data_IF_413836860729
#
_entry.id   IF_413836860729
#
_cell.length_a   1.000
_cell.length_b   1.000
_cell.length_c   1.000
_cell.angle_alpha   90.00
_cell.angle_beta   90.00
_cell.angle_gamma   90.00
#
_symmetry.space_group_name_H-M   'P 1'
#
loop_
_entity.id
_entity.type
_entity.pdbx_description
1 polymer ?
#
# COMPACT_ATOMS: atom_id res chain seq x y z
N UNK A 1 -3.25 46.11 14.52
CA UNK A 1 -3.55 47.76 15.19
C UNK A 1 -4.90 47.24 15.32
N UNK A 2 -5.26 47.09 16.84
CA UNK A 2 -5.56 48.12 18.10
C UNK A 2 -6.64 47.65 18.87
N UNK A 3 -6.92 47.27 20.07
CA UNK A 3 -8.00 47.26 20.85
C UNK A 3 -9.13 47.72 20.97
N UNK A 4 -9.24 48.12 22.03
CA UNK A 4 -10.30 47.16 23.63
C UNK A 4 -11.26 47.22 24.06
N UNK A 5 -11.91 46.45 25.03
CA UNK A 5 -12.38 47.25 26.23
C UNK A 5 -13.02 46.28 27.23
N UNK A 6 -12.67 46.06 28.12
CA UNK A 6 -13.48 45.82 29.95
C UNK A 6 -13.87 47.47 30.21
N UNK A 7 -14.56 47.71 31.25
CA UNK A 7 -14.67 46.81 32.22
C UNK A 7 -16.12 47.01 32.90
N UNK A 8 -16.71 46.57 33.96
CA UNK A 8 -17.25 47.51 35.29
C UNK A 8 -18.04 46.39 36.44
N UNK A 9 -17.25 46.68 37.69
CA UNK A 9 -17.57 45.53 38.57
C UNK A 9 -18.76 46.04 39.54
N UNK A 10 -19.65 46.30 40.27
CA UNK A 10 -20.35 46.77 41.52
C UNK A 10 -20.66 45.73 42.34
N UNK A 11 -20.48 46.23 43.95
CA UNK A 11 -20.59 46.14 45.09
C UNK A 11 -21.64 47.13 45.51
N UNK A 12 -22.49 46.08 46.57
CA UNK A 12 -23.42 46.47 47.89
C UNK A 12 -24.46 45.40 47.93
N UNK A 13 -24.90 44.85 48.62
CA UNK A 13 -24.83 45.36 50.16
C UNK A 13 -26.15 45.14 51.08
N UNK A 14 -26.16 44.56 52.30
CA UNK A 14 -26.49 44.66 53.32
C UNK A 14 -27.10 43.31 54.12
N UNK A 15 -27.10 42.83 55.29
CA UNK A 15 -27.20 43.67 56.57
C UNK A 15 -28.07 43.16 57.39
N UNK A 16 -27.94 42.40 58.50
CA UNK A 16 -28.78 42.83 60.26
C UNK A 16 -28.03 41.49 60.83
N UNK A 17 -27.67 42.13 62.00
CA UNK A 17 -27.43 41.52 62.79
C UNK A 17 -28.83 41.24 64.44
N UNK A 18 -28.50 40.54 65.22
CA UNK A 18 -29.28 40.51 66.21
C UNK A 18 -29.36 39.18 67.11
N UNK A 19 -28.79 38.24 68.52
CA UNK A 19 -28.49 39.34 69.52
C UNK A 19 -28.71 38.77 70.46
N UNK A 20 -27.22 39.24 71.58
CA UNK A 20 -27.14 39.23 72.88
C UNK A 20 -27.43 37.88 73.71
N UNK A 21 -26.13 37.46 74.81
CA UNK A 21 -25.78 38.12 76.18
C UNK A 21 -24.65 37.84 76.58
N UNK A 22 -24.49 38.28 77.39
CA UNK A 22 -23.41 38.34 78.45
C UNK A 22 -22.89 37.12 80.32
N UNK A 23 -22.22 36.55 80.46
CA UNK A 23 -21.52 37.27 81.43
C UNK A 23 -20.46 36.03 82.22
N UNK A 24 -18.95 36.63 82.26
CA UNK A 24 -18.51 36.83 83.84
C UNK A 24 -18.49 35.68 84.75
N UNK A 25 -17.31 35.50 85.35
CA UNK A 25 -16.04 35.72 85.95
C UNK A 25 -15.21 34.61 86.47
N UNK A 26 -14.10 33.99 86.59
CA UNK A 26 -12.85 34.13 87.75
C UNK A 26 -11.86 34.12 87.43
N UNK A 27 -10.97 34.76 87.84
CA UNK A 27 -9.52 34.37 88.15
C UNK A 27 -9.26 32.67 89.00
N UNK A 28 -8.02 31.90 88.66
CA UNK A 28 -7.41 31.26 89.69
C UNK A 28 -5.74 31.33 88.79
N UNK A 29 -4.81 31.27 89.37
CA UNK A 29 -3.43 31.88 89.03
C UNK A 29 -2.90 30.39 90.04
N UNK A 30 -2.25 29.15 89.04
CA UNK A 30 -0.90 28.80 89.65
C UNK A 30 -0.31 27.86 88.60
N UNK A 31 0.87 27.54 88.94
CA UNK A 31 2.53 27.58 87.88
C UNK A 31 2.40 25.66 88.44
N UNK A 32 2.00 24.78 87.05
CA UNK A 32 3.12 23.60 87.17
C UNK A 32 3.70 23.04 85.95
N UNK A 33 4.56 22.55 85.58
CA UNK A 33 5.48 22.50 84.87
C UNK A 33 4.70 20.80 84.12
N UNK A 34 5.06 20.32 83.00
CA UNK A 34 5.00 19.05 82.26
C UNK A 34 5.06 19.37 80.65
N UNK A 35 6.23 19.20 80.04
CA UNK A 35 6.87 18.29 79.18
C UNK A 35 6.26 18.63 77.46
N UNK A 36 6.70 19.16 76.73
CA UNK A 36 6.12 18.99 75.42
C UNK A 36 6.88 18.78 74.80
N UNK A 37 6.96 17.17 74.24
CA UNK A 37 7.77 16.80 73.54
C UNK A 37 7.72 17.18 72.35
N UNK A 38 9.00 17.30 72.21
CA UNK A 38 9.64 17.43 70.38
C UNK A 38 8.93 16.22 69.76
N UNK A 39 8.15 16.60 68.96
CA UNK A 39 7.40 15.98 67.75
C UNK A 39 9.09 16.18 66.32
N UNK A 40 10.09 15.82 66.32
CA UNK A 40 10.94 15.49 65.24
C UNK A 40 9.96 14.44 64.46
N UNK A 41 9.35 16.07 63.28
CA UNK A 41 9.44 14.92 62.33
C UNK A 41 10.39 14.23 61.14
N UNK A 42 10.22 12.76 61.75
CA UNK A 42 10.71 12.06 60.96
C UNK A 42 10.37 12.62 59.22
N UNK A 43 11.30 13.21 58.90
CA UNK A 43 11.93 13.28 57.52
C UNK A 43 12.49 11.64 57.61
N UNK A 44 11.44 10.97 57.17
CA UNK A 44 12.00 9.42 56.77
C UNK A 44 12.52 10.03 55.24
N UNK A 45 13.79 10.41 54.98
CA UNK A 45 14.41 9.88 53.79
C UNK A 45 14.20 8.45 53.42
N UNK A 46 13.17 8.14 52.82
CA UNK A 46 13.02 7.33 51.78
C UNK A 46 14.36 6.94 50.77
N UNK A 47 15.53 6.59 51.30
CA UNK A 47 16.74 6.58 50.66
C UNK A 47 16.09 4.91 50.08
N UNK A 48 15.78 5.55 48.37
CA UNK A 48 15.31 4.57 47.71
C UNK A 48 16.24 3.79 47.27
N UNK A 49 16.58 2.31 48.03
CA UNK A 49 17.07 1.29 47.43
C UNK A 49 16.32 1.09 46.22
N UNK A 50 16.94 0.41 45.08
CA UNK A 50 16.22 -0.04 43.42
C UNK A 50 15.70 -1.49 44.10
N UNK A 51 14.69 -2.28 43.43
CA UNK A 51 13.99 -3.53 42.82
C UNK A 51 15.32 -3.75 41.73
N UNK A 52 14.26 -4.95 41.35
CA UNK A 52 15.22 -5.74 40.53
C UNK A 52 15.33 -4.44 39.21
N UNK A 53 16.00 -4.88 38.20
CA UNK A 53 16.38 -3.64 37.12
C UNK A 53 15.15 -3.67 36.05
N UNK A 54 15.22 -3.09 35.46
CA UNK A 54 14.30 -2.93 34.27
C UNK A 54 14.74 -3.69 33.20
N UNK A 55 13.37 -4.14 32.32
CA UNK A 55 13.81 -4.96 31.18
C UNK A 55 13.89 -3.66 29.82
N UNK A 56 15.07 -4.14 29.37
CA UNK A 56 15.08 -3.43 28.47
C UNK A 56 15.29 -4.15 26.51
N UNK A 57 14.51 -3.57 25.90
CA UNK A 57 14.69 -4.26 24.26
C UNK A 57 15.66 -4.45 23.47
N UNK A 58 16.90 -3.25 24.25
CA UNK A 58 17.65 -2.99 23.33
C UNK A 58 18.82 -3.31 23.70
N UNK A 59 18.77 -3.79 25.25
CA UNK A 59 20.03 -4.12 26.02
C UNK A 59 19.56 -5.26 27.04
N UNK A 60 20.90 -6.30 27.98
CA UNK A 60 20.88 -7.41 28.51
C UNK A 60 21.62 -7.02 29.65
N UNK A 61 21.47 -7.24 30.85
CA UNK A 61 22.67 -6.95 31.66
C UNK A 61 23.93 -8.02 31.53
N UNK A 62 24.96 -7.97 31.52
CA UNK A 62 25.94 -8.74 31.23
C UNK A 62 25.84 -9.90 32.60
N UNK A 63 25.90 -9.39 33.51
CA UNK A 63 25.76 -10.90 34.84
C UNK A 63 24.50 -11.38 34.76
N UNK A 64 23.93 -12.49 35.60
CA UNK A 64 23.22 -12.88 35.83
C UNK A 64 23.43 -12.34 37.07
N UNK A 65 21.79 -11.73 38.62
CA UNK A 65 21.53 -11.02 39.61
C UNK A 65 20.76 -11.97 40.15
N UNK A 66 20.58 -12.64 41.36
CA UNK A 66 19.38 -13.22 41.95
C UNK A 66 19.50 -12.59 43.42
N UNK A 67 19.88 -11.18 43.18
CA UNK A 67 19.47 -10.04 44.26
C UNK A 67 18.26 -9.28 43.50
N UNK A 68 17.13 -9.24 45.10
CA UNK A 68 16.17 -8.31 44.28
C UNK A 68 16.02 -6.96 44.75
N UNK A 69 17.14 -6.42 45.76
CA UNK A 69 17.37 -5.33 46.36
C UNK A 69 18.67 -4.55 45.90
N UNK A 70 19.04 -3.20 45.48
CA UNK A 70 19.97 -2.55 45.15
C UNK A 70 20.52 -1.49 45.55
N UNK A 71 21.43 -0.66 45.95
CA UNK A 71 21.19 0.08 46.91
C UNK A 71 21.77 1.29 46.03
N UNK A 72 21.02 2.43 46.84
CA UNK A 72 21.30 3.79 45.83
C UNK A 72 22.94 3.92 45.57
N UNK A 73 23.25 4.52 44.14
CA UNK A 73 24.07 4.37 43.58
C UNK A 73 24.76 3.02 42.80
N UNK A 74 24.32 2.04 42.84
CA UNK A 74 24.66 0.78 42.22
C UNK A 74 24.17 1.42 40.60
N UNK A 75 25.85 0.79 40.29
CA UNK A 75 25.56 1.14 38.99
C UNK A 75 25.69 -0.44 38.15
N UNK A 76 24.88 -0.99 37.35
CA UNK A 76 24.65 -2.00 36.24
C UNK A 76 25.60 -2.31 35.35
N UNK A 77 26.30 -3.28 34.57
CA UNK A 77 26.84 -2.55 33.03
C UNK A 77 26.21 -3.82 32.55
N UNK A 78 25.40 -3.38 31.55
CA UNK A 78 24.97 -4.09 30.25
C UNK A 78 25.39 -3.92 28.89
N UNK A 79 25.23 -5.30 28.17
CA UNK A 79 25.72 -5.27 26.99
C UNK A 79 24.21 -5.18 25.73
N UNK A 80 24.52 -4.47 24.24
CA UNK A 80 23.10 -4.28 23.39
C UNK A 80 23.33 -6.28 23.18
N UNK A 81 21.61 -6.64 22.83
CA UNK A 81 21.02 -7.42 22.61
C UNK A 81 21.73 -7.73 20.93
N UNK A 82 20.67 -8.90 20.33
CA UNK A 82 21.58 -8.83 18.86
C UNK A 82 20.71 -8.27 17.90
N UNK A 83 21.04 -7.06 16.70
CA UNK A 83 20.50 -6.56 16.44
C UNK A 83 20.86 -5.11 17.05
N UNK A 84 21.43 -4.74 17.98
CA UNK A 84 21.90 -3.49 18.09
C UNK A 84 23.11 -3.07 18.46
N UNK A 85 23.51 -2.14 18.41
CA UNK A 85 25.00 -1.80 18.62
C UNK A 85 25.34 -0.37 19.29
N UNK A 86 26.33 -0.45 20.09
CA UNK A 86 26.77 0.62 21.35
C UNK A 86 26.66 1.96 20.50
N UNK A 87 26.26 2.80 21.29
CA UNK A 87 26.00 4.39 20.99
C UNK A 87 27.42 4.70 21.18
N UNK A 88 28.75 4.85 20.51
CA UNK A 88 29.87 5.49 20.39
C UNK A 88 30.29 5.67 22.32
N UNK A 89 30.74 6.34 22.93
CA UNK A 89 31.03 6.49 24.11
C UNK A 89 30.28 6.47 25.15
N UNK A 90 28.98 6.21 25.15
CA UNK A 90 27.90 6.02 25.75
C UNK A 90 28.33 4.97 26.73
N UNK A 91 28.21 5.10 27.90
CA UNK A 91 28.64 4.11 28.86
C UNK A 91 27.31 3.35 29.28
N UNK A 92 27.36 1.99 29.35
CA UNK A 92 26.31 0.82 29.03
C UNK A 92 25.86 0.57 30.49
N UNK A 93 25.43 1.63 30.88
CA UNK A 93 25.67 1.29 32.75
C UNK A 93 24.07 1.94 32.84
N UNK A 94 23.10 1.15 33.90
CA UNK A 94 22.10 1.64 34.31
C UNK A 94 22.45 1.83 35.91
N UNK A 95 22.12 2.84 36.49
CA UNK A 95 22.06 3.65 37.87
C UNK A 95 21.13 3.53 38.69
N UNK A 96 20.97 3.03 40.10
CA UNK A 96 19.98 3.44 40.97
C UNK A 96 20.34 4.91 41.28
N UNK A 97 19.09 5.57 40.87
CA UNK A 97 18.88 6.86 41.71
C UNK A 97 19.00 7.20 43.00
N UNK A 98 18.88 8.30 43.98
CA UNK A 98 18.61 8.59 45.23
C UNK A 98 17.10 8.42 45.59
N UNK A 99 16.43 7.92 44.49
CA UNK A 99 14.68 8.13 44.69
C UNK A 99 14.53 6.93 44.24
N UNK A 100 15.39 5.69 45.00
CA UNK A 100 14.65 4.18 44.40
C UNK A 100 14.82 3.97 42.96
N UNK A 101 14.76 4.94 42.03
CA UNK A 101 14.63 4.68 40.72
C UNK A 101 15.88 4.48 39.42
N UNK A 102 15.98 3.73 38.69
CA UNK A 102 16.89 3.07 37.75
C UNK A 102 17.08 4.06 36.78
N UNK A 103 18.38 4.95 36.47
CA UNK A 103 18.03 5.94 35.42
C UNK A 103 19.27 5.57 34.59
N UNK A 104 18.97 5.81 33.14
CA UNK A 104 19.56 5.56 31.81
C UNK A 104 19.53 6.22 30.76
N UNK A 105 20.05 6.16 29.90
CA UNK A 105 19.92 6.72 28.27
C UNK A 105 20.64 5.71 26.95
N UNK A 106 19.34 5.83 26.05
CA UNK A 106 19.92 5.16 25.04
C UNK A 106 20.87 4.72 24.74
N UNK A 107 21.63 3.65 25.12
CA UNK A 107 23.52 3.30 24.93
C UNK A 107 23.31 2.15 24.12
N UNK A 108 22.19 1.67 23.25
CA UNK A 108 22.12 0.58 22.36
C UNK A 108 21.35 1.01 21.12
N UNK A 109 21.66 1.55 20.05
CA UNK A 109 21.19 1.93 18.74
C UNK A 109 20.60 0.53 18.00
N UNK A 110 19.88 0.69 17.28
CA UNK A 110 18.98 -0.90 16.32
C UNK A 110 20.46 -0.86 15.01
N UNK A 111 21.04 -1.53 14.92
CA UNK A 111 21.95 -1.73 13.20
C UNK A 111 21.51 -1.59 12.00
N UNK A 112 22.07 -1.22 11.19
CA UNK A 112 21.02 -0.95 10.11
C UNK A 112 21.62 -1.85 8.87
N UNK A 113 21.19 -2.68 8.32
CA UNK A 113 21.51 -3.26 7.00
C UNK A 113 21.78 -2.66 6.02
N UNK A 114 22.53 -3.36 5.31
CA UNK A 114 23.07 -2.61 4.21
C UNK A 114 22.56 -1.79 3.13
N UNK A 115 22.62 -0.70 2.88
CA UNK A 115 22.22 -0.33 1.35
C UNK A 115 21.64 -1.26 0.37
N UNK A 116 20.39 -1.34 -0.24
CA UNK A 116 19.80 -2.49 -1.07
C UNK A 116 20.70 -1.97 -2.08
N UNK A 117 20.74 -0.32 -2.84
CA UNK A 117 21.46 -0.53 -3.97
C UNK A 117 20.01 -0.02 -4.69
N UNK A 118 20.15 -0.14 -6.23
CA UNK A 118 19.32 -0.02 -7.12
C UNK A 118 18.71 -1.59 -7.67
N UNK A 119 17.75 -1.80 -8.38
CA UNK A 119 17.24 -3.41 -8.35
C UNK A 119 17.46 -2.92 -9.95
N UNK A 120 17.86 -3.52 -10.80
CA UNK A 120 17.72 -3.50 -12.36
C UNK A 120 16.82 -3.46 -12.90
N UNK A 121 16.04 -3.09 -13.93
CA UNK A 121 14.37 -3.24 -14.38
C UNK A 121 13.68 -3.10 -13.14
N UNK A 122 14.09 -2.80 -12.20
CA UNK A 122 12.66 -2.46 -10.98
C UNK A 122 13.17 -1.54 -9.85
N UNK A 123 12.76 -1.43 -8.90
CA UNK A 123 12.76 -0.92 -7.80
C UNK A 123 12.67 -1.23 -6.88
N UNK A 124 13.09 -0.70 -5.89
CA UNK A 124 13.52 -1.32 -4.25
C UNK A 124 12.81 -0.43 -3.39
N UNK A 125 11.32 -0.63 -2.88
CA UNK A 125 10.45 0.26 -2.11
C UNK A 125 10.78 0.51 -0.54
N UNK A 126 11.07 1.33 0.16
CA UNK A 126 11.61 1.59 1.69
C UNK A 126 10.87 1.83 1.62
N UNK A 127 9.62 1.72 3.02
CA UNK A 127 9.06 1.87 3.48
C UNK A 127 8.84 3.19 4.79
N UNK A 128 10.18 3.01 5.73
CA UNK A 128 10.64 3.35 6.74
C UNK A 128 11.99 3.67 6.65
N UNK A 129 12.75 2.50 6.58
CA UNK A 129 14.30 2.60 6.94
C UNK A 129 14.81 1.22 7.27
N UNK A 130 16.29 1.30 7.19
CA UNK A 130 16.86 -0.08 7.07
C UNK A 130 17.53 -0.57 8.02
N UNK A 131 16.78 -0.28 9.48
CA UNK A 131 16.85 -0.49 10.77
C UNK A 131 16.40 -2.16 10.84
N UNK A 132 17.56 -2.46 12.03
CA UNK A 132 17.10 -3.92 12.68
C UNK A 132 15.35 -4.03 12.88
N UNK A 133 15.10 -5.01 12.24
CA UNK A 133 12.81 -5.29 11.99
C UNK A 133 12.73 -4.63 11.02
N UNK A 134 12.80 -3.78 10.26
CA UNK A 134 12.29 -2.89 9.00
C UNK A 134 12.55 -4.07 8.07
N UNK A 135 11.90 -3.65 6.82
CA UNK A 135 11.52 -4.31 6.19
C UNK A 135 11.51 -3.62 4.63
N UNK A 136 11.93 -4.52 3.09
CA UNK A 136 11.76 -4.01 1.86
C UNK A 136 10.89 -4.59 1.25
N UNK A 137 10.71 -3.81 -0.21
CA UNK A 137 9.49 -4.23 -1.01
C UNK A 137 10.30 -4.37 -2.26
N UNK A 138 10.07 -5.38 -3.09
CA UNK A 138 10.75 -5.24 -4.72
C UNK A 138 9.60 -5.03 -5.91
N UNK A 139 10.03 -4.58 -6.97
CA UNK A 139 9.23 -4.37 -7.77
C UNK A 139 9.60 -4.17 -9.05
N UNK A 140 9.46 -4.88 -10.02
CA UNK A 140 9.97 -4.70 -11.34
C UNK A 140 9.24 -3.77 -12.27
N UNK A 141 9.69 -3.36 -13.12
CA UNK A 141 9.04 -1.72 -14.32
C UNK A 141 8.32 -2.98 -14.82
N UNK A 142 7.38 -2.17 -15.73
CA UNK A 142 6.26 -2.78 -16.96
C UNK A 142 7.07 -3.44 -17.86
N UNK A 143 6.81 -4.95 -18.16
CA UNK A 143 6.95 -5.75 -19.09
C UNK A 143 8.61 -6.71 -18.39
N UNK A 144 8.55 -6.08 -17.05
CA UNK A 144 9.17 -7.31 -15.97
C UNK A 144 8.83 -8.61 -15.64
N UNK A 145 9.35 -9.30 -15.64
CA UNK A 145 9.02 -10.45 -14.36
C UNK A 145 9.98 -10.39 -13.00
N UNK A 146 9.08 -10.66 -12.06
CA UNK A 146 10.07 -10.75 -10.77
C UNK A 146 10.41 -12.03 -10.50
N UNK A 147 11.93 -12.47 -10.46
CA UNK A 147 12.52 -14.13 -10.44
C UNK A 147 13.20 -13.71 -8.85
N UNK A 148 12.53 -14.36 -7.92
CA UNK A 148 13.53 -14.40 -6.25
C UNK A 148 11.93 -13.49 -5.34
N UNK A 149 12.04 -13.40 -4.23
CA UNK A 149 11.37 -12.87 -2.99
C UNK A 149 10.92 -11.48 -3.18
N UNK A 150 9.93 -11.08 -3.02
CA UNK A 150 9.18 -10.15 -3.34
C UNK A 150 9.30 -9.13 -2.18
N UNK A 151 10.14 -9.59 -0.71
CA UNK A 151 10.12 -8.79 -0.05
C UNK A 151 11.40 -9.37 0.91
N UNK A 152 12.21 -8.48 1.35
CA UNK A 152 13.39 -9.01 2.50
C UNK A 152 12.71 -8.31 3.99
N UNK A 153 13.72 -9.08 4.93
CA UNK A 153 13.78 -8.46 6.26
C UNK A 153 14.69 -8.00 6.80
N UNK A 154 14.99 -6.87 7.51
CA UNK A 154 16.28 -6.68 8.44
C UNK A 154 16.56 -7.60 9.58
N UNK A 155 17.15 -8.30 9.42
CA UNK A 155 17.47 -9.97 10.59
C UNK A 155 18.65 -9.93 11.26
N UNK A 156 18.94 -10.53 12.27
CA UNK A 156 19.90 -10.56 12.68
C UNK A 156 20.75 -11.86 11.57
N UNK A 157 21.73 -11.41 11.16
CA UNK A 157 22.87 -12.60 10.72
C UNK A 157 24.34 -12.61 11.17
N UNK A 158 24.40 -13.63 12.02
CA UNK A 158 25.56 -14.11 13.35
C UNK A 158 25.61 -12.78 14.18
N UNK A 159 26.77 -12.18 13.91
CA UNK A 159 27.05 -10.82 14.81
C UNK A 159 26.42 -9.45 14.77
N UNK A 160 25.75 -9.41 12.99
CA UNK A 160 25.48 -8.34 12.55
C UNK A 160 24.04 -8.84 11.95
N UNK A 161 24.04 -7.27 11.36
CA UNK A 161 22.30 -7.79 10.75
C UNK A 161 22.37 -7.63 8.81
N UNK A 162 21.56 -8.79 8.42
CA UNK A 162 21.22 -8.80 7.22
C UNK A 162 20.10 -8.84 6.49
N UNK A 163 19.81 -8.71 5.14
CA UNK A 163 18.79 -9.34 4.43
C UNK A 163 18.40 -10.28 4.64
N UNK A 164 17.18 -11.01 5.21
CA UNK A 164 16.44 -11.86 5.12
C UNK A 164 16.82 -12.79 3.62
N UNK A 165 16.41 -12.60 2.68
CA UNK A 165 16.60 -12.65 1.07
C UNK A 165 17.36 -11.85 0.50
N UNK A 166 17.84 -12.94 -0.50
CA UNK A 166 18.75 -12.38 -1.72
C UNK A 166 17.71 -11.42 -2.19
N UNK A 167 18.21 -10.43 -3.37
CA UNK A 167 18.23 -9.72 -4.21
C UNK A 167 17.43 -10.38 -5.37
N UNK A 168 15.96 -9.91 -5.60
CA UNK A 168 15.35 -10.57 -6.80
C UNK A 168 16.08 -10.40 -7.89
N UNK A 169 15.93 -10.71 -9.21
CA UNK A 169 16.26 -10.45 -10.82
C UNK A 169 14.67 -9.92 -11.79
N UNK A 170 15.05 -8.71 -11.89
CA UNK A 170 13.54 -8.31 -13.21
C UNK A 170 14.15 -8.70 -14.83
N UNK A 171 13.28 -9.65 -14.80
CA UNK A 171 13.96 -10.48 -16.56
C UNK A 171 12.89 -10.16 -17.17
N UNK A 172 13.48 -9.62 -18.39
CA UNK A 172 11.86 -9.37 -19.25
C UNK A 172 11.52 -10.16 -19.75
N UNK A 173 9.59 -9.73 -19.60
CA UNK A 173 8.90 -11.32 -19.81
C UNK A 173 8.92 -11.79 -21.31
N UNK A 174 9.10 -12.79 -21.72
CA UNK A 174 9.20 -13.72 -22.59
C UNK A 174 7.53 -14.29 -23.08
N UNK A 175 6.90 -14.25 -24.56
CA UNK A 175 6.14 -14.93 -24.85
C UNK A 175 6.52 -16.25 -25.70
N UNK A 176 5.33 -17.27 -25.55
CA UNK A 176 5.52 -18.26 -26.86
C UNK A 176 5.55 -17.57 -28.13
N UNK A 177 5.90 -18.13 -29.33
CA UNK A 177 6.18 -18.36 -30.71
C UNK A 177 4.42 -17.58 -30.68
N UNK A 178 4.23 -16.86 -31.25
CA UNK A 178 2.91 -16.63 -31.86
C UNK A 178 1.71 -17.19 -32.20
N UNK A 179 0.54 -17.95 -32.07
CA UNK A 179 -0.04 -19.13 -32.84
C UNK A 179 -0.47 -18.81 -34.81
N UNK A 180 -0.40 -19.70 -35.41
CA UNK A 180 -0.88 -19.55 -36.07
C UNK A 180 -2.34 -19.41 -36.60
N UNK A 181 -3.10 -18.96 -37.40
CA UNK A 181 -4.72 -18.64 -37.32
C UNK A 181 -4.84 -19.55 -38.93
N UNK A 182 -5.55 -20.68 -38.69
CA UNK A 182 -6.58 -20.89 -40.01
C UNK A 182 -6.90 -20.20 -41.11
N UNK A 183 -6.72 -20.83 -42.41
CA UNK A 183 -7.25 -19.16 -43.72
C UNK A 183 -6.67 -18.28 -43.23
N UNK A 184 -5.44 -17.80 -43.01
CA UNK A 184 -4.83 -16.87 -42.70
C UNK A 184 -3.58 -17.15 -42.52
N UNK A 185 -2.35 -15.34 -42.67
CA UNK A 185 -1.19 -16.12 -42.86
C UNK A 185 -0.37 -14.68 -41.46
N UNK A 186 0.53 -14.86 -40.77
CA UNK A 186 0.84 -13.57 -40.16
C UNK A 186 2.05 -12.99 -40.73
N UNK A 187 1.92 -11.54 -40.79
CA UNK A 187 3.57 -10.83 -41.00
C UNK A 187 4.32 -10.39 -39.63
N UNK A 188 5.55 -10.51 -40.01
CA UNK A 188 6.28 -10.27 -39.00
C UNK A 188 6.72 -11.63 -37.81
N UNK A 189 7.74 -11.50 -37.08
CA UNK A 189 8.07 -12.14 -36.49
C UNK A 189 8.74 -13.64 -36.87
N UNK A 190 9.59 -13.53 -37.41
CA UNK A 190 10.93 -14.41 -37.61
C UNK A 190 11.89 -14.45 -36.56
N UNK A 191 11.30 -13.86 -35.27
CA UNK A 191 12.02 -14.04 -34.12
C UNK A 191 12.53 -15.08 -33.45
N UNK A 192 13.58 -15.73 -33.08
CA UNK A 192 13.45 -16.50 -32.27
C UNK A 192 13.35 -16.47 -30.48
N UNK A 193 13.20 -15.48 -30.46
CA UNK A 193 12.58 -15.12 -28.57
C UNK A 193 11.97 -13.73 -29.12
N UNK A 194 10.70 -13.23 -28.38
CA UNK A 194 9.36 -12.77 -28.48
C UNK A 194 10.11 -12.45 -26.93
N UNK A 195 10.03 -10.65 -27.12
CA UNK A 195 9.77 -10.21 -25.68
C UNK A 195 8.53 -9.18 -25.56
N UNK A 196 8.09 -8.49 -24.59
CA UNK A 196 7.54 -7.43 -24.08
C UNK A 196 7.47 -6.35 -24.98
N UNK A 197 6.30 -6.06 -25.84
CA UNK A 197 6.29 -4.75 -26.44
C UNK A 197 6.56 -5.69 -28.44
N UNK A 198 7.32 -6.46 -27.96
CA UNK A 198 7.05 -7.48 -29.57
C UNK A 198 5.71 -7.63 -30.26
N UNK A 199 5.55 -7.23 -31.68
CA UNK A 199 4.15 -7.62 -32.20
C UNK A 199 4.32 -7.82 -33.34
N UNK A 200 3.00 -8.66 -33.87
CA UNK A 200 2.85 -9.52 -35.27
C UNK A 200 1.67 -9.25 -35.76
N UNK A 201 1.07 -9.06 -37.02
CA UNK A 201 -0.30 -8.94 -37.26
C UNK A 201 -0.45 -9.68 -38.62
N UNK A 202 -1.51 -10.27 -38.80
CA UNK A 202 -2.12 -11.44 -39.31
C UNK A 202 -3.20 -10.55 -40.23
N UNK A 203 -3.25 -11.59 -41.40
CA UNK A 203 -3.66 -11.46 -42.80
C UNK A 203 -4.64 -12.71 -43.29
N UNK A 204 -6.01 -12.48 -43.60
CA UNK A 204 -6.85 -13.41 -43.76
C UNK A 204 -6.69 -13.46 -45.43
N UNK A 205 -7.04 -15.20 -45.71
CA UNK A 205 -6.75 -15.62 -46.81
C UNK A 205 -7.65 -14.90 -47.60
N UNK A 206 -7.71 -14.69 -49.31
CA UNK A 206 -8.51 -13.92 -49.58
C UNK A 206 -10.12 -15.12 -49.72
N UNK A 207 -10.84 -14.34 -49.94
CA UNK A 207 -11.97 -15.19 -49.51
C UNK A 207 -12.64 -14.96 -47.91
N UNK A 208 -11.68 -14.97 -47.04
CA UNK A 208 -12.47 -14.57 -45.79
C UNK A 208 -12.04 -13.15 -45.46
N UNK A 209 -13.24 -13.20 -44.08
CA UNK A 209 -13.03 -12.37 -43.34
C UNK A 209 -12.92 -12.23 -42.06
N UNK A 210 -12.21 -11.10 -41.53
CA UNK A 210 -11.01 -10.94 -40.15
C UNK A 210 -12.16 -10.80 -39.04
N UNK A 211 -12.17 -11.74 -38.22
CA UNK A 211 -13.12 -11.50 -36.61
C UNK A 211 -12.06 -11.25 -35.90
N UNK A 212 -11.90 -10.21 -35.08
CA UNK A 212 -11.00 -9.37 -33.88
C UNK A 212 -9.97 -8.36 -34.26
N UNK A 213 -8.90 -8.31 -33.79
CA UNK A 213 -8.32 -7.28 -34.07
C UNK A 213 -6.97 -8.18 -34.75
N UNK A 214 -6.66 -7.22 -36.13
CA UNK A 214 -5.53 -7.85 -36.76
C UNK A 214 -3.94 -8.03 -36.43
N UNK A 215 -3.57 -7.33 -35.11
CA UNK A 215 -2.24 -6.92 -34.58
C UNK A 215 -2.40 -7.32 -33.14
N UNK A 216 -1.39 -7.90 -32.83
CA UNK A 216 -1.54 -8.88 -31.03
C UNK A 216 -0.13 -8.31 -30.95
N UNK A 217 0.29 -8.00 -29.27
CA UNK A 217 1.42 -7.84 -28.97
C UNK A 217 1.75 -8.65 -27.87
N UNK A 218 3.45 -8.87 -27.67
CA UNK A 218 3.14 -9.43 -26.34
C UNK A 218 3.57 -8.25 -25.11
N UNK A 219 2.62 -9.04 -24.15
CA UNK A 219 1.92 -8.33 -22.93
C UNK A 219 2.56 -9.07 -21.54
N UNK A 220 2.23 -8.35 -20.62
CA UNK A 220 2.73 -9.13 -19.30
C UNK A 220 1.14 -9.40 -18.49
N UNK A 221 0.81 -10.66 -17.89
CA UNK A 221 -0.08 -10.65 -17.66
C UNK A 221 -0.09 -10.96 -15.79
N UNK A 222 -0.48 -10.73 -15.00
CA UNK A 222 -0.77 -10.73 -13.66
C UNK A 222 1.01 -10.62 -12.77
N UNK A 223 1.86 -9.52 -14.06
CA UNK A 223 3.05 -9.56 -13.25
C UNK A 223 4.27 -10.95 -13.44
N UNK A 224 3.70 -11.99 -14.10
CA UNK A 224 4.20 -13.46 -13.43
C UNK A 224 4.61 -13.68 -15.38
N UNK A 225 4.19 -13.86 -16.26
CA UNK A 225 3.82 -14.51 -17.56
C UNK A 225 3.57 -13.62 -18.55
N UNK A 226 4.53 -13.54 -19.56
CA UNK A 226 4.08 -13.13 -21.37
C UNK A 226 3.10 -13.84 -21.93
N UNK A 227 1.94 -12.59 -22.00
CA UNK A 227 0.91 -13.74 -22.79
C UNK A 227 0.74 -12.23 -24.19
N UNK A 228 0.29 -13.03 -25.40
CA UNK A 228 -0.09 -12.50 -26.78
C UNK A 228 -1.59 -11.76 -26.36
N UNK A 229 -1.51 -10.60 -26.44
CA UNK A 229 -2.78 -9.81 -26.14
C UNK A 229 -2.63 -8.82 -27.28
N UNK A 230 -4.11 -8.41 -27.66
CA UNK A 230 -5.28 -9.47 -27.74
C UNK A 230 -5.23 -10.49 -28.40
N UNK A 231 -5.97 -11.56 -27.82
CA UNK A 231 -6.08 -12.88 -28.77
C UNK A 231 -6.09 -12.81 -30.34
N UNK A 232 -5.33 -14.07 -30.54
CA UNK A 232 -5.23 -13.56 -32.13
C UNK A 232 -6.89 -13.50 -32.89
N UNK A 233 -6.67 -12.82 -34.23
CA UNK A 233 -7.78 -13.09 -34.93
C UNK A 233 -8.21 -14.20 -35.34
N UNK A 234 -9.88 -14.79 -35.82
CA UNK A 234 -10.33 -15.42 -36.83
C UNK A 234 -10.67 -15.14 -37.89
N UNK A 235 -9.95 -16.41 -39.06
CA UNK A 235 -10.68 -15.86 -40.14
C UNK A 235 -11.84 -16.65 -41.08
N UNK A 236 -13.10 -16.11 -40.53
CA UNK A 236 -14.48 -16.97 -41.29
C UNK A 236 -14.69 -16.94 -42.95
N UNK A 237 -15.32 -17.58 -43.37
CA UNK A 237 -15.80 -17.11 -44.59
C UNK A 237 -16.97 -16.68 -44.59
N UNK A 238 -17.72 -15.56 -44.26
CA UNK A 238 -18.44 -14.59 -44.13
C UNK A 238 -19.64 -14.75 -45.30
N UNK A 239 -19.90 -14.56 -45.27
CA UNK A 239 -21.23 -14.71 -46.72
C UNK A 239 -22.69 -14.21 -46.33
N UNK A 240 -23.26 -13.28 -46.32
CA UNK A 240 -24.79 -12.43 -46.42
C UNK A 240 -25.12 -12.34 -47.53
N UNK A 241 -26.71 -13.37 -47.72
CA UNK A 241 -27.14 -13.39 -49.66
C UNK A 241 -28.26 -12.20 -49.25
N UNK A 242 -28.02 -10.98 -50.68
CA UNK A 242 -28.84 -10.02 -50.62
C UNK A 242 -30.48 -10.56 -50.53
N UNK A 243 -31.16 -9.60 -48.83
CA UNK A 243 -32.29 -9.14 -48.41
C UNK A 243 -33.08 -9.05 -49.71
N UNK A 244 -34.23 -9.90 -49.28
CA UNK A 244 -35.25 -9.70 -50.40
C UNK A 244 -36.48 -8.55 -49.07
N UNK A 245 -36.41 -7.42 -49.62
CA UNK A 245 -37.28 -6.39 -49.14
C UNK A 245 -38.00 -5.68 -50.09
N UNK A 246 -39.35 -6.24 -50.26
CA UNK A 246 -40.83 -6.10 -50.66
C UNK A 246 -41.21 -4.24 -50.63
N UNK A 247 -40.97 -3.95 -52.07
CA UNK A 247 -41.48 -2.67 -52.68
C UNK A 247 -40.06 -1.69 -51.77
N UNK A 248 -38.76 -2.20 -51.44
CA UNK A 248 -38.09 -1.29 -51.31
C UNK A 248 -37.03 -1.50 -52.40
N UNK A 249 -36.01 -0.60 -52.63
CA UNK A 249 -34.71 -0.42 -53.43
C UNK A 249 -33.43 -0.05 -52.78
N UNK A 250 -32.96 -0.81 -53.32
CA UNK A 250 -31.44 -1.11 -52.80
C UNK A 250 -30.98 1.07 -53.26
N UNK A 251 -30.24 1.28 -52.45
CA UNK A 251 -29.56 3.16 -52.91
C UNK A 251 -28.45 3.02 -52.77
N UNK A 252 -27.92 1.99 -51.75
CA UNK A 252 -26.08 1.81 -52.03
C UNK A 252 -25.58 0.38 -51.52
N UNK A 253 -24.37 0.14 -51.70
CA UNK A 253 -23.80 -1.14 -51.52
C UNK A 253 -24.32 -2.47 -52.58
N UNK A 254 -24.34 -2.47 -53.70
CA UNK A 254 -24.80 -2.99 -54.57
C UNK A 254 -23.78 -4.42 -54.80
N UNK A 255 -24.37 -5.32 -54.47
CA UNK A 255 -23.26 -6.48 -54.58
C UNK A 255 -24.27 -7.93 -55.06
N UNK A 256 -23.73 -9.21 -55.75
CA UNK A 256 -24.41 -10.78 -55.39
C UNK A 256 -24.37 -11.00 -54.28
N UNK A 257 -23.02 -10.54 -53.19
CA UNK A 257 -22.83 -11.28 -51.90
C UNK A 257 -22.04 -10.29 -50.98
N UNK A 258 -22.56 -10.25 -49.70
CA UNK A 258 -21.92 -9.47 -49.16
C UNK A 258 -20.88 -9.86 -47.86
N UNK A 259 -20.11 -9.72 -47.24
CA UNK A 259 -19.02 -10.17 -46.80
C UNK A 259 -19.04 -9.64 -44.57
N UNK A 260 -18.47 -9.79 -43.95
CA UNK A 260 -18.27 -9.30 -42.83
C UNK A 260 -18.13 -7.68 -43.30
N UNK A 261 -19.11 -6.64 -42.13
CA UNK A 261 -19.14 -5.30 -42.00
C UNK A 261 -19.52 -4.89 -43.30
N UNK A 262 -20.04 -5.20 -44.52
CA UNK A 262 -20.76 -4.73 -45.95
C UNK A 262 -21.98 -4.05 -45.34
N UNK A 263 -22.27 -3.09 -45.87
CA UNK A 263 -23.44 -2.65 -45.64
C UNK A 263 -23.85 -1.97 -46.73
N UNK A 264 -25.70 -2.16 -46.60
CA UNK A 264 -25.78 -2.21 -47.51
C UNK A 264 -27.49 -0.71 -47.50
N UNK A 265 -27.65 -0.13 -48.09
CA UNK A 265 -29.17 1.05 -47.50
C UNK A 265 -30.19 0.79 -48.70
N UNK A 266 -31.01 0.54 -47.87
CA UNK A 266 -32.93 0.66 -48.68
C UNK A 266 -33.18 1.93 -48.52
N UNK A 267 -34.29 2.38 -49.23
CA UNK A 267 -35.35 3.04 -49.45
C UNK A 267 -36.57 2.40 -49.95
N UNK A 268 -37.48 3.13 -49.50
CA UNK A 268 -38.80 2.56 -49.94
C UNK A 268 -39.52 2.88 -51.13
N UNK A 269 -40.22 2.31 -52.32
CA UNK A 269 -40.84 2.96 -53.09
C UNK A 269 -41.84 4.07 -53.12
N UNK A 270 -41.83 5.10 -53.84
CA UNK A 270 -43.02 5.60 -53.82
C UNK A 270 -44.23 5.44 -53.36
N UNK A 271 -45.25 6.40 -52.48
CA UNK A 271 -45.79 5.57 -51.45
C UNK A 271 -45.95 4.91 -49.81
N UNK A 272 -44.53 4.39 -50.15
CA UNK A 272 -44.10 3.19 -48.79
C UNK A 272 -43.84 4.12 -47.48
N UNK A 273 -43.85 3.58 -46.64
CA UNK A 273 -43.14 3.76 -45.19
C UNK A 273 -42.16 3.08 -45.11
N UNK A 274 -40.94 3.24 -44.78
CA UNK A 274 -39.62 2.35 -44.34
C UNK A 274 -39.90 2.15 -42.60
N UNK A 275 -40.11 0.82 -42.42
CA UNK A 275 -40.20 0.78 -40.88
C UNK A 275 -39.17 0.05 -40.71
N UNK A 276 -38.36 0.07 -39.64
CA UNK A 276 -36.68 -0.13 -39.02
C UNK A 276 -35.51 0.24 -39.49
N UNK A 277 -34.59 -0.14 -39.76
CA UNK A 277 -33.39 0.86 -40.33
C UNK A 277 -33.17 1.08 -41.36
N UNK A 278 -33.01 2.04 -42.42
CA UNK A 278 -32.72 1.91 -43.76
C UNK A 278 -31.14 1.43 -44.05
N UNK A 279 -30.39 1.02 -43.54
CA UNK A 279 -28.84 0.49 -43.35
C UNK A 279 -28.80 -0.49 -42.43
N UNK A 280 -28.47 -1.23 -43.11
CA UNK A 280 -28.04 -2.73 -42.67
C UNK A 280 -26.44 -3.55 -42.84
N UNK A 281 -25.80 -4.24 -42.06
CA UNK A 281 -24.37 -4.70 -42.19
C UNK A 281 -24.52 -6.02 -41.46
N UNK A 282 -24.02 -6.64 -42.85
CA UNK A 282 -23.60 -8.03 -42.71
C UNK A 282 -22.87 -8.87 -41.23
N UNK A 283 -23.58 -9.79 -40.48
CA UNK A 283 -22.65 -9.71 -38.82
C UNK A 283 -21.49 -11.19 -39.26
N UNK A 284 -20.97 -11.43 -38.84
CA UNK A 284 -20.37 -12.63 -38.34
C UNK A 284 -20.72 -13.85 -38.19
N UNK A 285 -21.81 -13.87 -38.24
CA UNK A 285 -23.18 -15.31 -38.08
C UNK A 285 -23.23 -15.59 -39.28
N UNK A 286 -22.96 -14.53 -40.75
CA UNK A 286 -24.09 -14.67 -41.80
C UNK A 286 -25.33 -14.15 -41.56
N UNK A 287 -26.03 -12.98 -41.05
CA UNK A 287 -27.05 -12.71 -40.40
C UNK A 287 -27.00 -10.96 -40.95
N UNK A 288 -27.89 -10.55 -41.90
CA UNK A 288 -28.05 -9.12 -41.55
C UNK A 288 -28.94 -8.48 -39.94
N UNK A 289 -27.97 -7.50 -39.93
CA UNK A 289 -27.66 -6.42 -38.07
C UNK A 289 -27.99 -5.17 -38.84
N UNK A 290 -29.35 -4.55 -38.22
CA UNK A 290 -30.34 -4.61 -37.63
C UNK A 290 -31.32 -5.62 -39.06
N UNK A 291 -32.04 -6.41 -38.36
CA UNK A 291 -32.60 -6.76 -39.74
C UNK A 291 -33.41 -6.43 -40.65
N UNK A 292 -33.51 -6.90 -42.27
CA UNK A 292 -33.79 -5.94 -43.31
C UNK A 292 -35.45 -5.21 -43.06
N UNK A 293 -35.00 -3.81 -43.30
CA UNK A 293 -36.07 -3.22 -43.60
C UNK A 293 -37.64 -3.62 -43.78
N UNK A 294 -38.89 -3.30 -43.62
CA UNK A 294 -40.34 -3.27 -44.30
C UNK A 294 -40.52 -2.18 -44.82
N UNK A 295 -41.02 -2.37 -45.73
CA UNK A 295 -42.01 -1.10 -46.81
C UNK A 295 -43.25 -1.64 -46.63
N UNK A 296 -44.18 -0.69 -45.74
CA UNK A 296 -46.03 -0.74 -45.78
C UNK A 296 -46.21 0.62 -46.26
N UNK A 297 -47.60 0.38 -46.85
CA UNK A 297 -48.55 1.44 -47.11
C UNK A 297 -48.74 2.51 -46.32
#
# INVERSE_FOLDING_TARGET
>A
MYPPRAPNGALDRKGKTTAWSFSRLWRVSDSTLFQITLVTALLSTVLGDCGPPPYLNFASPINEFNETNFKTGTSLKYTCRPGYIKTGSRNQFVTCDSRGTWHYSDFCVKRSCSNPGELRNGQVIIEKDLSFGSHIEFSCLEGYILMGSTTSYCEVQDKTVGWSNSFPECVIANCEPPPDIINGKRSGGNEDIYTYGSSVTYRCNPGFSMLGKASISCMVENKTIGVWSPSPPTCKKVICPPPNVKYGKLVSGFGPIYNFKDSIVFDCNKGFILKGSNIIHCEADNTWNPPPPICEL
#
